data_IF_364401952592
#
_entry.id   IF_364401952592
#
_cell.length_a   1.000
_cell.length_b   1.000
_cell.length_c   1.000
_cell.angle_alpha   90.00
_cell.angle_beta   90.00
_cell.angle_gamma   90.00
#
_symmetry.space_group_name_H-M   'P 1'
#
loop_
_entity.id
_entity.type
_entity.pdbx_description
1 polymer ?
#
# COMPACT_ATOMS: atom_id res chain seq x y z
N UNK A 1 -28.05 19.36 -12.34
CA UNK A 1 -27.08 18.35 -12.10
C UNK A 1 -26.47 18.61 -12.87
N UNK A 2 -24.85 19.14 -13.16
CA UNK A 2 -23.75 18.36 -14.53
C UNK A 2 -23.58 17.08 -14.12
N UNK A 3 -23.25 16.90 -15.67
CA UNK A 3 -22.77 15.05 -15.78
C UNK A 3 -21.28 15.34 -15.05
N UNK A 4 -20.77 13.73 -14.65
CA UNK A 4 -19.57 13.94 -14.03
C UNK A 4 -18.66 13.85 -15.52
N UNK A 5 -19.03 13.84 -16.98
CA UNK A 5 -18.30 13.90 -18.14
C UNK A 5 -17.90 15.37 -18.17
N UNK A 6 -19.08 16.41 -17.95
CA UNK A 6 -18.69 17.98 -17.77
C UNK A 6 -17.45 17.92 -17.03
N UNK A 7 -17.27 17.31 -15.79
CA UNK A 7 -16.30 17.39 -14.99
C UNK A 7 -14.90 16.63 -15.99
N UNK A 8 -14.89 15.86 -16.47
CA UNK A 8 -13.88 15.26 -17.13
C UNK A 8 -12.94 16.57 -18.29
N UNK A 9 -12.92 17.70 -18.22
CA UNK A 9 -12.46 18.49 -18.82
C UNK A 9 -10.78 18.67 -18.69
N UNK A 10 -10.32 17.86 -18.05
CA UNK A 10 -8.85 18.06 -17.79
C UNK A 10 -8.22 16.95 -17.12
N UNK A 11 -6.82 16.88 -17.35
CA UNK A 11 -6.43 15.04 -17.11
C UNK A 11 -5.93 15.82 -15.03
N UNK A 12 -6.25 16.81 -14.40
CA UNK A 12 -6.38 17.10 -13.20
C UNK A 12 -7.94 16.90 -12.70
N UNK A 13 -8.47 17.13 -13.31
CA UNK A 13 -10.00 16.73 -12.89
C UNK A 13 -10.50 14.94 -12.54
N UNK A 14 -9.29 14.19 -14.12
CA UNK A 14 -9.34 12.66 -13.46
C UNK A 14 -8.81 12.12 -12.49
N UNK A 15 -7.81 13.09 -12.26
CA UNK A 15 -6.90 12.39 -11.43
C UNK A 15 -7.66 13.08 -10.37
N UNK A 16 -8.40 13.71 -9.69
CA UNK A 16 -9.16 14.12 -8.45
C UNK A 16 -9.46 12.76 -8.12
N UNK A 17 -10.62 13.15 -9.72
CA UNK A 17 -12.13 11.58 -9.46
C UNK A 17 -11.52 10.14 -9.19
N UNK A 18 -10.28 9.81 -9.54
CA UNK A 18 -9.68 8.41 -9.51
C UNK A 18 -9.30 8.49 -8.15
N UNK A 19 -8.77 9.58 -7.33
CA UNK A 19 -8.06 9.58 -6.07
C UNK A 19 -9.53 9.59 -5.17
N UNK A 20 -10.35 10.08 -5.45
CA UNK A 20 -11.71 10.11 -4.80
C UNK A 20 -12.35 8.93 -4.56
N UNK A 21 -12.10 7.89 -6.19
CA UNK A 21 -12.44 6.68 -6.34
C UNK A 21 -12.04 5.79 -5.32
N UNK A 22 -10.49 6.08 -5.08
CA UNK A 22 -10.11 4.98 -4.66
C UNK A 22 -9.93 4.86 -3.25
N UNK A 23 -10.30 6.54 -2.41
CA UNK A 23 -10.41 6.40 -1.26
C UNK A 23 -11.72 5.90 -0.65
N UNK A 24 -12.86 5.94 -1.58
CA UNK A 24 -14.00 5.20 -1.28
C UNK A 24 -14.04 4.05 -1.51
N UNK A 25 -13.04 3.11 -1.99
CA UNK A 25 -13.32 1.63 -2.04
C UNK A 25 -12.93 0.93 -0.70
N UNK A 26 -13.57 -0.48 -0.34
CA UNK A 26 -13.53 -0.80 1.02
C UNK A 26 -12.26 -1.60 1.12
N UNK A 27 -11.71 -2.10 -0.35
CA UNK A 27 -10.20 -2.36 -0.59
C UNK A 27 -8.98 -1.89 0.09
N UNK A 28 -8.62 -1.79 0.45
CA UNK A 28 -7.00 -1.15 0.36
C UNK A 28 -6.43 -1.45 -0.91
N UNK A 29 -5.19 -0.15 -0.93
CA UNK A 29 -4.46 -0.64 -2.13
C UNK A 29 -3.35 0.22 -2.07
N UNK A 30 -2.28 -0.05 -2.16
CA UNK A 30 -0.95 0.71 -2.53
C UNK A 30 -0.33 0.21 -3.60
N UNK A 31 0.33 1.15 -4.25
CA UNK A 31 1.39 1.41 -5.29
C UNK A 31 3.07 1.49 -4.48
N UNK A 32 3.63 0.98 -5.04
CA UNK A 32 5.21 0.56 -4.37
C UNK A 32 6.19 1.32 -5.57
N UNK A 33 6.86 2.42 -5.83
CA UNK A 33 7.89 2.41 -6.77
C UNK A 33 8.86 1.49 -7.04
N UNK A 34 9.24 1.71 -7.94
CA UNK A 34 10.93 1.13 -8.67
C UNK A 34 11.79 1.43 -7.01
N UNK A 35 11.97 2.30 -6.54
CA UNK A 35 12.89 2.88 -5.69
C UNK A 35 12.52 2.49 -4.63
N UNK A 36 11.26 0.97 -3.96
CA UNK A 36 10.60 1.22 -3.13
C UNK A 36 9.84 2.17 -2.17
N UNK A 37 9.75 2.77 -2.66
CA UNK A 37 8.80 4.48 -1.91
C UNK A 37 7.69 4.53 -2.37
N UNK A 38 6.84 4.40 -1.63
CA UNK A 38 5.88 4.87 -2.10
C UNK A 38 4.92 5.75 -2.54
N UNK A 39 4.51 5.80 -4.18
CA UNK A 39 3.84 6.54 -4.80
C UNK A 39 2.49 6.83 -4.32
N UNK A 40 1.85 6.09 -3.91
CA UNK A 40 0.20 5.95 -3.55
C UNK A 40 -0.45 4.88 -1.97
N UNK A 41 -0.74 5.52 -1.02
CA UNK A 41 -1.59 4.62 -0.12
C UNK A 41 -3.30 5.12 0.07
N UNK A 42 -4.30 4.02 -0.90
CA UNK A 42 -5.22 4.94 -0.23
C UNK A 42 -5.76 4.75 1.51
N UNK A 43 -6.66 5.47 1.91
CA UNK A 43 -7.20 5.59 3.56
C UNK A 43 -7.47 3.99 3.89
N UNK A 44 -7.88 3.39 3.01
CA UNK A 44 -8.10 2.01 3.61
C UNK A 44 -7.42 1.24 4.02
N UNK A 45 -6.30 1.14 3.33
CA UNK A 45 -5.03 0.70 3.24
C UNK A 45 -4.39 0.84 4.42
N UNK A 46 -4.10 2.08 4.85
CA UNK A 46 -4.20 2.56 6.15
C UNK A 46 -4.88 2.23 7.71
N UNK A 47 -6.02 1.89 7.26
CA UNK A 47 -6.82 1.59 8.13
C UNK A 47 -6.91 0.11 8.68
N UNK A 48 -6.82 -0.49 7.42
CA UNK A 48 -6.62 -2.10 7.54
C UNK A 48 -5.17 -2.97 8.12
N UNK A 49 -4.69 -2.24 8.11
CA UNK A 49 -2.72 -1.99 8.40
C UNK A 49 -2.69 -1.38 9.85
N UNK A 50 -3.66 -0.39 10.06
CA UNK A 50 -3.42 0.20 11.36
C UNK A 50 -2.44 1.45 11.34
N UNK A 51 -2.14 2.36 10.06
CA UNK A 51 -0.55 2.69 9.60
C UNK A 51 -1.11 4.47 9.92
N UNK A 52 -0.12 4.90 10.80
CA UNK A 52 -0.16 6.39 11.12
C UNK A 52 -1.04 6.85 10.15
N UNK A 53 -1.45 7.91 9.92
CA UNK A 53 -1.57 9.12 9.04
C UNK A 53 -0.88 9.19 8.13
N UNK A 54 -0.02 10.23 8.79
CA UNK A 54 1.48 10.49 8.44
C UNK A 54 2.50 10.07 7.49
N UNK A 55 1.48 8.69 7.53
CA UNK A 55 2.57 7.53 6.58
C UNK A 55 1.65 7.83 4.79
N UNK A 56 0.77 8.54 5.10
CA UNK A 56 -0.10 8.74 3.67
C UNK A 56 0.35 10.02 2.89
N UNK A 57 1.88 9.48 2.18
CA UNK A 57 2.48 10.97 1.86
C UNK A 57 3.29 10.28 0.80
N UNK A 58 2.61 10.73 -0.60
CA UNK A 58 4.47 10.10 -1.55
C UNK A 58 5.67 10.42 -1.05
N UNK A 59 6.36 9.39 -1.77
CA UNK A 59 7.91 9.07 -0.80
C UNK A 59 8.18 8.31 0.35
N UNK A 60 6.89 7.87 0.86
CA UNK A 60 7.27 7.22 2.28
C UNK A 60 8.11 6.03 1.60
N UNK A 61 8.68 5.85 2.56
CA UNK A 61 9.87 4.44 2.12
C UNK A 61 8.88 2.84 2.92
N UNK A 62 9.39 2.18 2.03
CA UNK A 62 8.72 0.62 2.65
C UNK A 62 9.15 0.64 3.08
N UNK A 63 10.30 0.36 3.96
CA UNK A 63 11.35 0.32 4.74
C UNK A 63 10.52 0.58 5.99
N UNK A 64 10.49 2.00 6.10
CA UNK A 64 9.76 2.52 7.61
C UNK A 64 8.27 1.93 7.86
N UNK A 65 7.49 1.81 6.85
CA UNK A 65 6.58 0.62 7.04
C UNK A 65 6.76 -0.68 7.61
N UNK A 66 7.48 -1.36 6.63
CA UNK A 66 8.35 -2.77 7.42
C UNK A 66 8.80 -2.43 8.76
N UNK A 67 9.52 -1.53 9.21
CA UNK A 67 9.99 -1.75 10.90
C UNK A 67 8.40 -1.29 11.59
N UNK A 68 7.81 -0.01 11.32
CA UNK A 68 6.53 0.04 12.22
C UNK A 68 6.08 -1.40 12.21
N UNK A 69 5.49 -1.81 11.43
CA UNK A 69 4.86 -2.77 11.70
C UNK A 69 5.59 -4.24 12.32
N UNK A 70 7.20 -4.10 11.73
CA UNK A 70 7.71 -5.02 13.30
C UNK A 70 7.92 -4.88 14.44
N UNK A 71 7.82 -3.24 15.04
CA UNK A 71 7.95 -2.88 16.21
C UNK A 71 6.62 -3.75 16.62
N UNK A 72 5.68 -3.54 16.21
CA UNK A 72 4.08 -4.26 16.50
C UNK A 72 4.12 -5.30 17.03
N UNK A 73 4.83 -6.35 16.61
CA UNK A 73 4.62 -7.26 16.36
C UNK A 73 4.02 -8.12 14.85
N UNK A 74 3.68 -7.63 14.02
CA UNK A 74 3.60 -8.20 12.98
C UNK A 74 3.43 -9.28 12.50
N UNK A 75 4.89 -9.82 12.70
CA UNK A 75 5.70 -10.49 11.45
C UNK A 75 5.92 -11.26 12.68
N UNK A 76 5.55 -11.71 13.77
CA UNK A 76 6.06 -12.57 15.07
C UNK A 76 6.87 -11.95 15.58
N UNK A 77 7.60 -13.24 16.60
CA UNK A 77 8.94 -13.16 16.97
C UNK A 77 10.26 -12.93 16.35
N UNK A 78 11.00 -12.16 16.52
CA UNK A 78 12.48 -11.96 15.91
C UNK A 78 13.23 -10.36 16.28
N UNK A 79 14.64 -10.66 15.42
CA UNK A 79 14.96 -9.36 15.83
C UNK A 79 14.26 -8.53 14.66
N UNK A 80 13.73 -7.17 14.62
CA UNK A 80 13.30 -6.00 14.07
C UNK A 80 14.08 -5.60 12.91
N UNK A 81 15.08 -5.93 12.68
CA UNK A 81 16.11 -5.14 11.30
C UNK A 81 15.91 -6.44 10.52
N UNK A 82 16.18 -7.56 11.40
CA UNK A 82 16.71 -8.85 10.07
C UNK A 82 14.89 -8.86 9.73
N UNK A 83 14.12 -8.88 9.91
CA UNK A 83 12.68 -8.93 9.60
C UNK A 83 12.45 -7.79 8.32
N UNK A 84 13.09 -6.56 8.88
CA UNK A 84 12.55 -5.55 7.78
C UNK A 84 13.91 -5.50 6.54
N UNK A 85 14.88 -5.88 6.85
CA UNK A 85 16.18 -6.69 6.05
C UNK A 85 15.08 -7.27 4.64
N UNK A 86 14.64 -8.29 5.58
CA UNK A 86 13.91 -10.17 4.59
C UNK A 86 13.00 -9.46 3.77
N UNK A 87 12.08 -8.46 4.15
CA UNK A 87 10.72 -7.90 3.67
C UNK A 87 11.38 -6.75 2.40
N UNK A 88 12.70 -5.77 2.61
CA UNK A 88 12.45 -5.12 1.76
C UNK A 88 13.37 -5.81 0.68
N UNK A 89 14.41 -7.70 1.13
CA UNK A 89 14.82 -8.07 -0.08
C UNK A 89 13.51 -8.39 -0.81
N UNK A 90 12.71 -9.29 -0.13
CA UNK A 90 11.30 -9.49 -0.78
C UNK A 90 10.83 -8.89 -2.07
N UNK A 91 10.38 -7.66 -1.43
CA UNK A 91 10.18 -6.72 -2.20
C UNK A 91 10.85 -6.06 -3.21
N UNK A 92 11.95 -6.22 -2.97
CA UNK A 92 13.25 -5.63 -4.19
C UNK A 92 13.16 -6.73 -5.65
N UNK A 93 12.47 -7.97 -4.95
CA UNK A 93 12.24 -8.86 -6.33
C UNK A 93 11.44 -8.34 -7.51
N UNK A 94 10.21 -7.84 -7.15
CA UNK A 94 9.38 -7.61 -8.13
C UNK A 94 8.53 -8.84 -8.16
N UNK A 95 8.77 -10.10 -7.27
CA UNK A 95 7.58 -11.42 -8.04
C UNK A 95 6.35 -10.94 -7.28
N UNK A 96 4.90 -10.95 -8.55
CA UNK A 96 3.92 -11.15 -8.13
C UNK A 96 3.36 -12.45 -6.93
N UNK A 97 2.75 -12.26 -5.81
CA UNK A 97 2.63 -12.81 -5.03
C UNK A 97 1.45 -12.73 -4.40
N UNK A 98 0.34 -13.90 -3.93
CA UNK A 98 -0.97 -13.69 -3.32
C UNK A 98 -0.87 -14.72 -1.67
N UNK A 99 -0.97 -13.86 -0.48
CA UNK A 99 -1.27 -14.49 0.54
C UNK A 99 -2.29 -13.84 1.73
N UNK A 100 -2.49 -15.19 2.78
CA UNK A 100 -3.46 -14.26 3.45
C UNK A 100 -2.36 -13.82 4.96
N UNK A 101 -2.45 -12.68 5.11
CA UNK A 101 -1.61 -12.01 6.44
C UNK A 101 -2.73 -12.31 7.49
N UNK A 102 -2.74 -12.74 8.88
CA UNK A 102 -3.50 -13.28 9.87
C UNK A 102 -3.11 -11.91 10.69
N UNK A 103 -3.51 -10.71 10.99
CA UNK A 103 -3.02 -9.84 11.80
C UNK A 103 -3.00 -10.80 13.46
N UNK A 104 -2.33 -9.79 14.39
CA UNK A 104 -2.25 -10.09 15.86
C UNK A 104 -3.68 -9.98 16.66
N UNK A 105 -4.66 -9.22 15.87
CA UNK A 105 -5.73 -8.63 16.68
C UNK A 105 -6.57 -10.63 16.00
N UNK A 106 -6.57 -10.73 15.07
CA UNK A 106 -7.24 -12.32 14.46
C UNK A 106 -7.78 -12.50 13.18
N UNK A 107 -7.64 -10.55 12.45
CA UNK A 107 -8.24 -10.18 11.30
C UNK A 107 -7.07 -10.59 10.49
N UNK A 108 -8.02 -11.27 9.05
CA UNK A 108 -7.41 -12.39 8.10
C UNK A 108 -7.58 -10.94 7.04
N UNK A 109 -6.31 -10.96 6.14
CA UNK A 109 -6.20 -9.99 4.96
C UNK A 109 -5.49 -10.50 3.51
N UNK A 110 -6.14 -10.64 2.83
CA UNK A 110 -5.94 -11.12 1.75
C UNK A 110 -4.71 -10.10 0.98
N UNK A 111 -3.62 -10.07 0.73
CA UNK A 111 -2.83 -9.38 0.47
C UNK A 111 -1.92 -10.31 -1.34
N UNK A 112 -2.35 -9.04 -2.68
CA UNK A 112 -2.30 -9.77 -3.22
C UNK A 112 -1.29 -8.47 -4.11
N UNK A 113 -0.35 -8.96 -4.62
CA UNK A 113 1.15 -7.96 -5.12
C UNK A 113 1.14 -8.03 -6.56
N UNK A 114 0.70 -7.15 -7.79
CA UNK A 114 1.48 -7.27 -9.39
C UNK A 114 1.71 -6.11 -9.10
N UNK A 115 3.01 -6.88 -9.99
CA UNK A 115 4.21 -6.34 -10.54
C UNK A 115 3.72 -5.52 -11.74
N UNK A 116 3.93 -4.40 -11.90
CA UNK A 116 3.95 -3.44 -13.09
C UNK A 116 5.39 -3.18 -13.93
N UNK A 117 5.73 -3.72 -14.74
CA UNK A 117 6.83 -3.22 -15.60
C UNK A 117 6.81 -1.07 -15.98
N UNK A 118 8.04 -0.50 -15.40
CA UNK A 118 8.12 0.99 -15.11
C UNK A 118 7.45 1.83 -14.25
N UNK A 119 6.29 0.96 -13.73
CA UNK A 119 5.93 1.53 -12.20
C UNK A 119 6.01 1.01 -11.25
N UNK A 120 6.41 -0.04 -11.46
CA UNK A 120 6.46 -0.90 -9.82
C UNK A 120 5.14 -1.76 -9.12
N UNK A 121 5.04 -2.16 -7.58
CA UNK A 121 3.99 -2.63 -7.22
C UNK A 121 2.45 -1.95 -6.79
N UNK A 122 1.45 -2.88 -7.43
CA UNK A 122 0.48 -2.53 -6.79
C UNK A 122 0.08 -3.28 -6.31
N UNK A 123 -0.35 -2.96 -5.12
CA UNK A 123 -1.00 -4.41 -3.86
C UNK A 123 -2.15 -3.90 -3.38
N UNK A 124 -3.10 -5.28 -3.34
CA UNK A 124 -4.32 -4.94 -2.50
C UNK A 124 -4.38 -5.77 -1.18
N UNK A 125 -5.36 -4.91 -0.62
CA UNK A 125 -5.59 -5.69 0.88
C UNK A 125 -6.95 -5.62 1.18
#
# INVERSE_FOLDING_TARGET
MGSVLDYIGSEAALEKLLLLTLGKMNQGISLLGLDLNYVFINTKCLELLELPAEFNRPGMKFEDVMRYNAKRGEYGPGDIEEQVVERVARASKFVNHKFDRIRPDGTVIEIEGSFHSGIGFITTY
#
